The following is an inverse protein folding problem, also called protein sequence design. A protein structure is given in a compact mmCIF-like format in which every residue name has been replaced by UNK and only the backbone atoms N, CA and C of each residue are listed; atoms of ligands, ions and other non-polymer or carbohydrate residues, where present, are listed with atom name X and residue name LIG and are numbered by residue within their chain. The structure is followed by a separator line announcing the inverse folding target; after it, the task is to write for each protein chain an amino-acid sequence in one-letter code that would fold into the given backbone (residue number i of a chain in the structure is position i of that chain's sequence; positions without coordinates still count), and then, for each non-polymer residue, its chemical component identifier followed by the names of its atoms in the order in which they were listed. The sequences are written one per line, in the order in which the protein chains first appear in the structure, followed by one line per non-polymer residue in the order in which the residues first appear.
data_IF_702015682247
#
_entry.id   IF_702015682247
#
_cell.length_a   1.000
_cell.length_b   1.000
_cell.length_c   1.000
_cell.angle_alpha   90.00
_cell.angle_beta   90.00
_cell.angle_gamma   90.00
#
_symmetry.space_group_name_H-M   'P 1'
#
loop_
_entity.id
_entity.type
_entity.pdbx_description
1 polymer ?
#
# COMPACT_ATOMS: atom_id res chain seq x y z
N UNK A 1 44.58 -6.96 0.18
CA UNK A 1 43.86 -5.88 1.39
C UNK A 1 43.39 -4.91 0.72
N UNK A 2 43.20 -4.63 0.02
CA UNK A 2 42.61 -3.30 -1.23
C UNK A 2 41.30 -3.56 -0.71
N UNK A 3 40.97 -4.51 -0.61
CA UNK A 3 38.98 -5.32 -0.68
C UNK A 3 38.14 -5.19 0.79
N UNK A 4 38.88 -4.57 1.74
CA UNK A 4 38.71 -4.57 3.36
C UNK A 4 38.28 -2.85 3.44
N UNK A 5 38.71 -2.00 2.91
CA UNK A 5 38.38 -0.91 2.70
C UNK A 5 37.49 -0.28 2.10
N UNK A 6 37.05 -0.93 0.75
CA UNK A 6 35.79 -0.25 -0.29
C UNK A 6 34.57 -1.02 0.83
N UNK A 7 34.56 -2.11 1.07
CA UNK A 7 33.32 -2.80 1.88
C UNK A 7 32.81 -2.42 2.88
N UNK A 8 33.84 -1.03 3.63
CA UNK A 8 34.14 -0.81 4.92
C UNK A 8 33.50 0.41 4.80
N UNK A 9 33.81 1.56 3.28
CA UNK A 9 33.20 2.79 3.02
C UNK A 9 31.80 2.59 2.25
N UNK A 10 31.66 1.23 1.90
CA UNK A 10 29.90 1.08 1.17
C UNK A 10 28.94 1.12 2.24
N UNK A 11 29.65 0.09 2.97
CA UNK A 11 28.70 0.22 4.57
C UNK A 11 27.82 1.35 5.01
N UNK A 12 29.25 2.08 5.01
CA UNK A 12 29.11 3.61 6.26
C UNK A 12 28.39 4.44 4.91
N UNK A 13 28.43 4.62 3.53
CA UNK A 13 27.28 5.14 2.83
C UNK A 13 25.95 4.66 2.84
N UNK A 14 26.11 3.73 3.24
CA UNK A 14 24.86 2.63 3.12
C UNK A 14 24.03 3.31 4.62
N UNK A 15 25.01 3.03 5.42
CA UNK A 15 24.27 3.28 6.90
C UNK A 15 23.94 4.87 7.03
N UNK A 16 24.43 6.04 6.35
CA UNK A 16 24.15 7.35 6.21
C UNK A 16 22.67 7.66 5.47
N UNK A 17 22.85 6.90 4.35
CA UNK A 17 21.38 7.11 3.59
C UNK A 17 20.52 6.53 3.42
N UNK A 18 20.37 5.29 4.85
CA UNK A 18 19.48 4.95 5.23
C UNK A 18 18.60 5.87 6.25
N UNK A 19 19.67 5.95 7.20
CA UNK A 19 19.07 7.18 8.33
C UNK A 19 18.72 8.55 7.64
N UNK A 20 19.25 9.04 6.67
CA UNK A 20 18.58 10.07 6.14
C UNK A 20 17.27 10.37 5.39
N UNK A 21 16.78 8.83 4.95
CA UNK A 21 15.92 8.70 3.88
C UNK A 21 14.64 8.39 4.99
N UNK A 22 14.85 7.77 5.91
CA UNK A 22 13.90 7.97 7.22
C UNK A 22 13.70 8.77 7.83
N UNK A 23 14.62 10.07 7.95
CA UNK A 23 14.67 10.83 8.16
C UNK A 23 13.60 12.17 6.75
N UNK A 24 13.81 11.90 6.02
CA UNK A 24 13.43 12.90 5.23
C UNK A 24 11.66 12.56 4.51
N UNK A 25 11.69 11.02 5.09
CA UNK A 25 10.21 10.10 4.54
C UNK A 25 9.17 10.87 6.05
N UNK A 26 10.16 11.00 7.41
CA UNK A 26 9.11 11.38 8.36
C UNK A 26 8.91 12.70 8.41
N UNK A 27 9.87 13.78 7.99
CA UNK A 27 10.17 15.28 7.75
C UNK A 27 9.36 15.96 7.11
N UNK A 28 9.11 14.80 5.79
CA UNK A 28 7.92 15.20 4.63
C UNK A 28 6.77 15.48 5.09
N UNK A 29 6.85 14.05 5.89
CA UNK A 29 5.30 13.71 6.52
C UNK A 29 4.86 15.04 7.38
N UNK A 30 5.62 15.08 8.25
CA UNK A 30 5.25 16.63 8.78
C UNK A 30 5.04 17.57 8.53
N UNK A 31 5.74 17.94 7.69
CA UNK A 31 5.80 19.44 6.68
C UNK A 31 4.69 19.49 5.96
N UNK A 32 3.98 18.39 5.66
CA UNK A 32 2.42 18.34 5.17
C UNK A 32 1.44 19.39 5.82
N UNK A 33 1.21 19.06 7.07
CA UNK A 33 0.39 20.16 8.14
C UNK A 33 1.13 21.70 7.88
N UNK A 34 2.32 22.32 7.43
CA UNK A 34 2.72 23.14 7.43
C UNK A 34 1.95 23.84 5.98
N UNK A 35 1.59 25.18 5.77
CA UNK A 35 1.33 25.61 4.72
C UNK A 35 1.82 25.66 3.17
N UNK A 36 3.20 24.74 3.23
CA UNK A 36 3.30 23.72 2.08
C UNK A 36 2.35 22.69 1.49
N UNK A 37 1.62 22.08 2.41
CA UNK A 37 0.54 21.10 2.18
C UNK A 37 -0.84 21.45 2.04
N UNK A 38 -0.59 20.76 0.01
CA UNK A 38 -2.05 21.51 -0.48
C UNK A 38 -3.34 20.30 -0.17
N UNK A 39 -4.36 20.70 0.46
CA UNK A 39 -5.90 20.11 0.12
C UNK A 39 -6.12 19.36 -1.09
N UNK A 40 -6.71 18.10 -0.75
CA UNK A 40 -7.22 17.45 -1.88
C UNK A 40 -8.53 16.30 -1.24
N UNK A 41 -9.71 16.69 -2.34
CA UNK A 41 -11.17 16.04 -1.31
C UNK A 41 -10.67 15.62 0.06
N UNK A 42 -10.64 17.16 0.52
CA UNK A 42 -10.74 17.23 2.06
C UNK A 42 -10.16 16.60 2.74
N UNK A 43 -8.85 16.03 2.50
CA UNK A 43 -7.77 15.89 3.66
C UNK A 43 -6.28 16.32 2.97
N UNK A 44 -5.33 16.74 3.81
CA UNK A 44 -4.27 16.99 3.39
C UNK A 44 -3.10 16.00 3.35
N UNK A 45 -2.47 15.48 2.05
CA UNK A 45 -2.16 14.50 1.60
C UNK A 45 -0.43 14.95 0.94
N UNK A 46 -0.77 15.86 0.03
CA UNK A 46 0.21 16.60 -0.93
C UNK A 46 0.85 17.17 -0.63
N UNK A 47 2.40 17.49 -0.73
CA UNK A 47 2.97 18.46 -0.46
C UNK A 47 3.39 18.90 -2.02
N UNK A 48 3.42 20.58 -2.18
CA UNK A 48 4.00 20.92 -3.27
C UNK A 48 4.95 21.87 -3.06
N UNK A 49 6.29 22.13 -3.73
CA UNK A 49 7.31 22.56 -3.86
C UNK A 49 7.37 23.16 -5.26
N UNK A 50 7.10 24.37 -5.52
CA UNK A 50 7.46 24.82 -6.61
C UNK A 50 5.89 24.26 -7.75
N UNK A 51 6.13 23.76 -9.25
CA UNK A 51 5.85 22.94 -9.93
C UNK A 51 5.89 21.76 -9.26
N UNK A 52 6.39 21.25 -8.53
CA UNK A 52 6.16 19.37 -8.16
C UNK A 52 5.28 19.57 -7.61
N UNK A 53 4.29 18.27 -7.19
CA UNK A 53 3.75 18.16 -6.43
C UNK A 53 3.42 16.54 -6.21
N UNK A 54 4.27 16.22 -4.96
CA UNK A 54 4.32 14.45 -4.49
C UNK A 54 3.37 13.80 -3.03
N UNK A 55 3.26 13.31 -3.34
CA UNK A 55 2.81 12.30 -1.44
C UNK A 55 4.10 11.97 -1.02
N UNK A 56 3.99 12.50 0.30
CA UNK A 56 5.40 11.80 1.20
C UNK A 56 5.33 10.77 1.65
N UNK A 57 4.06 10.13 1.90
CA UNK A 57 3.60 8.81 1.92
C UNK A 57 4.48 7.75 1.42
N UNK A 58 4.24 7.98 -0.34
CA UNK A 58 4.95 7.42 -0.98
C UNK A 58 6.60 7.37 -0.62
N UNK A 59 7.16 8.48 -0.68
CA UNK A 59 8.53 8.37 0.42
C UNK A 59 8.72 7.37 1.23
N UNK A 60 7.78 7.33 2.09
CA UNK A 60 7.69 6.66 3.57
C UNK A 60 7.52 5.26 3.33
N UNK A 61 6.75 4.70 2.61
CA UNK A 61 7.24 2.75 2.06
C UNK A 61 7.82 2.72 1.71
N UNK A 62 8.89 3.27 0.94
CA UNK A 62 10.40 2.81 0.10
C UNK A 62 11.05 2.96 1.35
N UNK A 63 11.10 4.18 2.56
CA UNK A 63 11.74 4.30 3.37
C UNK A 63 11.85 3.18 4.56
N UNK A 64 10.74 2.95 4.88
CA UNK A 64 10.28 1.65 5.78
C UNK A 64 11.17 0.16 5.16
N UNK A 65 10.32 -0.15 3.72
CA UNK A 65 11.18 -0.80 3.16
C UNK A 65 12.78 -1.35 3.35
N UNK A 66 13.64 0.05 2.83
CA UNK A 66 14.84 0.23 3.20
C UNK A 66 15.63 -0.08 4.68
N UNK A 67 14.65 1.19 5.50
CA UNK A 67 15.53 0.94 6.49
C UNK A 67 15.36 -0.44 7.57
N UNK A 68 14.28 -1.05 7.36
CA UNK A 68 14.06 -2.36 7.96
C UNK A 68 14.83 -2.99 7.71
N UNK A 69 14.77 -3.58 6.28
CA UNK A 69 15.86 -4.24 5.43
C UNK A 69 17.75 -3.87 5.81
N UNK A 70 17.88 -2.96 6.61
CA UNK A 70 19.11 -2.46 6.76
C UNK A 70 19.01 -2.74 8.21
N UNK A 71 18.53 -2.69 9.19
CA UNK A 71 17.91 -3.01 10.62
C UNK A 71 18.50 -4.57 10.87
N UNK A 72 17.22 -5.21 10.14
CA UNK A 72 17.31 -6.75 10.11
C UNK A 72 18.50 -7.02 9.93
N UNK A 73 19.03 -6.89 9.39
CA UNK A 73 20.75 -7.51 8.16
C UNK A 73 21.64 -6.97 9.62
N UNK A 74 21.80 -6.15 10.23
CA UNK A 74 22.69 -5.37 11.41
C UNK A 74 22.54 -6.18 12.36
N UNK A 75 21.06 -6.32 12.90
CA UNK A 75 20.34 -7.28 14.17
C UNK A 75 21.11 -8.74 14.14
N UNK A 76 21.07 -9.65 12.68
CA UNK A 76 21.45 -10.70 12.70
C UNK A 76 20.55 -11.61 13.35
N UNK A 77 21.50 -12.52 14.47
CA UNK A 77 21.48 -13.69 15.29
C UNK A 77 20.21 -12.85 16.36
N UNK A 78 20.53 -11.73 16.33
CA UNK A 78 19.84 -11.06 17.34
C UNK A 78 18.34 -10.74 17.44
N UNK A 79 17.78 -10.83 15.56
CA UNK A 79 16.22 -11.22 15.54
C UNK A 79 15.83 -11.62 16.04
N UNK A 80 15.98 -12.98 16.71
CA UNK A 80 15.44 -13.79 17.56
C UNK A 80 14.91 -13.43 18.91
N UNK A 81 14.93 -12.25 19.33
CA UNK A 81 14.83 -11.73 20.30
C UNK A 81 13.56 -10.66 20.45
N UNK A 82 12.45 -11.18 21.41
CA UNK A 82 11.38 -9.95 21.05
C UNK A 82 11.60 -8.34 21.16
N UNK A 83 12.60 -8.25 21.78
CA UNK A 83 13.58 -6.60 21.40
C UNK A 83 13.57 -6.30 20.31
N UNK A 84 14.32 -7.30 19.47
CA UNK A 84 14.57 -6.48 18.38
C UNK A 84 13.39 -6.74 17.48
N UNK A 85 12.22 -7.33 17.17
CA UNK A 85 11.04 -7.11 16.74
C UNK A 85 9.95 -6.49 17.09
N UNK A 86 10.48 -5.81 18.79
CA UNK A 86 9.43 -4.42 19.02
C UNK A 86 10.33 -3.05 18.60
N UNK A 87 11.43 -3.49 18.30
CA UNK A 87 12.23 -1.81 17.62
C UNK A 87 12.13 -1.77 16.25
N UNK A 88 11.69 -2.79 16.04
CA UNK A 88 11.84 -2.75 14.19
C UNK A 88 9.83 -2.48 14.37
N UNK A 89 9.16 -3.29 14.74
CA UNK A 89 7.82 -2.63 14.99
C UNK A 89 7.38 -1.33 15.21
N UNK A 90 8.22 -1.12 15.99
CA UNK A 90 8.22 0.63 16.69
C UNK A 90 8.66 1.50 15.83
N UNK A 91 9.95 1.21 14.74
CA UNK A 91 10.36 2.47 13.58
C UNK A 91 9.03 2.52 12.51
N UNK A 92 8.43 1.23 12.22
CA UNK A 92 7.65 1.02 10.96
C UNK A 92 5.99 1.57 11.84
N UNK A 93 5.88 1.52 12.79
CA UNK A 93 4.67 1.84 13.28
C UNK A 93 4.36 3.74 13.63
N UNK A 94 5.41 3.77 14.09
CA UNK A 94 6.15 5.45 13.70
C UNK A 94 5.78 6.16 12.49
N UNK A 95 6.16 5.39 11.43
CA UNK A 95 5.99 6.13 9.99
C UNK A 95 4.62 5.87 9.70
N UNK A 96 3.88 4.98 10.29
CA UNK A 96 2.59 4.55 9.86
C UNK A 96 1.76 5.68 10.91
N UNK A 97 1.98 5.76 11.74
CA UNK A 97 1.15 7.11 13.06
C UNK A 97 1.29 8.22 12.75
N UNK A 98 2.70 8.65 11.80
CA UNK A 98 3.00 10.01 11.22
C UNK A 98 1.77 9.76 10.04
N UNK A 99 2.01 9.19 9.14
CA UNK A 99 1.13 9.33 7.93
C UNK A 99 -0.75 9.02 8.25
N UNK A 100 -1.08 8.70 9.78
CA UNK A 100 -1.97 8.38 10.06
C UNK A 100 -2.80 10.05 10.31
N UNK A 101 -1.75 10.34 11.59
CA UNK A 101 -2.06 11.88 11.59
C UNK A 101 -1.47 12.98 11.10
N UNK A 102 -0.58 12.84 10.18
CA UNK A 102 0.31 13.91 9.31
C UNK A 102 -0.37 14.27 8.16
N UNK A 103 -1.07 13.31 7.72
CA UNK A 103 -1.53 13.20 6.25
C UNK A 103 -3.09 12.71 5.66
N UNK A 104 -3.53 12.57 7.48
CA UNK A 104 -5.30 12.13 6.98
C UNK A 104 -5.39 10.82 6.49
N UNK A 105 -4.65 9.78 6.12
CA UNK A 105 -4.48 8.73 5.33
C UNK A 105 -4.58 7.26 6.37
N UNK A 106 -5.71 6.75 6.64
CA UNK A 106 -5.52 5.95 7.29
C UNK A 106 -5.25 4.43 6.28
N UNK A 107 -5.49 4.48 5.10
CA UNK A 107 -5.04 3.55 4.32
C UNK A 107 -3.48 3.10 4.22
N UNK A 108 -2.54 4.39 3.83
CA UNK A 108 -1.27 3.94 4.03
C UNK A 108 -0.82 4.21 5.00
N UNK A 109 -1.64 4.37 6.13
CA UNK A 109 -0.96 3.81 7.63
C UNK A 109 -1.43 1.91 7.98
N UNK A 110 -2.08 1.91 7.44
CA UNK A 110 -2.21 0.38 7.27
C UNK A 110 -1.15 -0.37 6.48
N UNK A 111 -0.96 0.05 5.33
CA UNK A 111 -0.15 -0.44 4.28
C UNK A 111 1.12 -0.25 4.67
N UNK A 112 1.55 1.00 5.26
CA UNK A 112 3.26 0.36 5.82
C UNK A 112 2.96 -0.32 7.10
N UNK A 113 2.15 -0.36 7.80
CA UNK A 113 2.47 -0.99 9.20
C UNK A 113 2.19 -2.62 8.46
N UNK A 114 1.83 -2.86 7.63
CA UNK A 114 1.75 -4.30 7.17
C UNK A 114 3.24 -4.92 6.72
N UNK A 115 3.86 -3.57 5.57
CA UNK A 115 4.47 -4.16 5.15
C UNK A 115 5.59 -4.42 6.26
N UNK A 116 5.59 -3.62 7.30
CA UNK A 116 6.81 -3.64 8.49
C UNK A 116 6.33 -5.33 9.25
N UNK A 117 4.84 -5.60 9.45
CA UNK A 117 4.74 -6.70 10.19
C UNK A 117 5.08 -7.81 8.90
N UNK A 118 4.65 -7.80 7.76
CA UNK A 118 5.55 -8.67 6.61
C UNK A 118 6.77 -8.70 6.55
N UNK A 119 7.78 -7.88 6.54
CA UNK A 119 8.99 -7.88 6.69
C UNK A 119 9.45 -8.38 7.96
N UNK A 120 9.00 -8.17 8.86
CA UNK A 120 9.76 -9.06 10.14
C UNK A 120 9.01 -10.35 10.28
N UNK A 121 8.11 -10.81 9.59
CA UNK A 121 7.67 -12.17 9.66
C UNK A 121 8.77 -12.74 8.61
N UNK A 122 9.38 -12.60 7.67
CA UNK A 122 9.98 -12.85 6.66
C UNK A 122 11.09 -13.43 7.13
N UNK A 123 11.72 -12.26 7.92
CA UNK A 123 13.36 -12.56 8.53
C UNK A 123 13.30 -13.15 9.97
N UNK A 124 11.82 -13.28 10.54
CA UNK A 124 12.09 -14.29 11.85
C UNK A 124 11.68 -15.86 11.58
N UNK A 125 12.58 -16.26 12.49
CA UNK A 125 12.62 -17.45 12.37
C UNK A 125 11.38 -18.44 13.04
N UNK A 126 10.33 -17.65 13.31
CA UNK A 126 9.49 -18.39 14.38
C UNK A 126 8.13 -17.99 13.60
N UNK A 127 7.72 -17.98 12.48
CA UNK A 127 6.30 -17.75 11.84
C UNK A 127 5.39 -18.24 12.04
N UNK A 128 5.36 -19.27 12.98
CA UNK A 128 3.98 -19.65 13.88
C UNK A 128 3.49 -18.67 14.44
N UNK A 129 3.96 -17.76 15.24
CA UNK A 129 3.37 -16.67 16.16
C UNK A 129 2.71 -15.68 15.62
N UNK A 130 3.41 -15.52 14.21
CA UNK A 130 3.17 -13.70 13.71
C UNK A 130 1.97 -14.67 13.13
N UNK A 131 1.31 -15.94 12.11
CA UNK A 131 0.64 -16.55 11.66
C UNK A 131 -0.92 -16.31 12.95
N UNK A 132 -0.86 -16.65 14.17
CA UNK A 132 -1.44 -16.51 15.07
C UNK A 132 -2.29 -15.59 15.35
N UNK A 133 -0.98 -14.57 15.37
CA UNK A 133 -1.30 -12.70 16.09
C UNK A 133 -2.27 -12.37 14.73
N UNK A 134 -2.05 -12.47 13.60
CA UNK A 134 -2.96 -12.49 12.20
C UNK A 134 -3.74 -12.81 12.35
N UNK A 135 -4.28 -14.04 12.55
CA UNK A 135 -5.36 -14.73 12.73
C UNK A 135 -5.99 -14.24 13.77
N UNK A 136 -5.77 -14.05 14.77
CA UNK A 136 -5.88 -12.96 16.01
C UNK A 136 -7.15 -11.49 15.62
N UNK A 137 -6.03 -11.05 15.11
CA UNK A 137 -6.36 -9.43 14.67
C UNK A 137 -7.30 -9.53 13.63
N UNK A 138 -7.44 -10.25 12.36
CA UNK A 138 -8.47 -10.80 11.49
C UNK A 138 -9.89 -10.96 12.60
N UNK A 139 -9.90 -11.94 13.30
CA UNK A 139 -10.89 -12.37 13.84
C UNK A 139 -11.41 -11.05 14.81
N UNK A 140 -10.79 -10.25 15.67
CA UNK A 140 -11.02 -9.21 16.31
C UNK A 140 -11.74 -8.22 15.29
N UNK A 141 -11.06 -7.89 14.20
CA UNK A 141 -11.47 -6.84 13.36
C UNK A 141 -13.09 -7.49 12.65
N UNK A 142 -13.36 -8.58 12.50
CA UNK A 142 -14.38 -8.99 12.12
C UNK A 142 -15.88 -8.87 13.02
N UNK A 143 -14.86 -9.32 14.32
CA UNK A 143 -16.11 -9.04 15.45
C UNK A 143 -16.57 -7.43 15.52
N UNK A 144 -15.18 -6.41 15.36
CA UNK A 144 -15.51 -5.52 15.37
C UNK A 144 -16.78 -4.85 14.22
N UNK A 145 -16.29 -5.11 13.30
CA UNK A 145 -17.16 -4.77 11.99
C UNK A 145 -18.36 -4.95 12.23
N UNK A 146 -18.57 -6.43 12.65
CA UNK A 146 -19.84 -7.00 12.75
C UNK A 146 -20.75 -6.11 13.88
N UNK A 147 -19.66 -6.11 15.34
CA UNK A 147 -20.53 -5.11 16.41
C UNK A 147 -21.52 -3.56 15.73
N UNK A 148 -20.35 -2.77 14.74
CA UNK A 148 -20.36 -1.66 14.28
C UNK A 148 -21.31 -1.92 13.08
N UNK A 149 -21.54 -2.81 12.28
CA UNK A 149 -22.97 -2.80 11.82
C UNK A 149 -24.19 -3.21 12.16
N UNK A 150 -24.15 -3.54 13.41
CA UNK A 150 -25.52 -3.94 13.87
C UNK A 150 -25.93 -2.44 14.90
N UNK A 151 -24.74 -1.81 15.63
CA UNK A 151 -25.04 -0.93 16.23
C UNK A 151 -25.34 0.75 15.91
N UNK A 152 -25.00 1.23 14.88
CA UNK A 152 -24.63 2.28 13.83
C UNK A 152 -25.40 2.31 12.41
N UNK A 153 -26.57 2.72 12.74
CA UNK A 153 -27.45 3.24 11.79
C UNK A 153 -27.24 4.55 11.10
N UNK A 154 -26.85 5.48 11.41
CA UNK A 154 -26.18 6.64 10.64
C UNK A 154 -25.32 7.37 11.72
N UNK A 155 -24.39 7.83 10.90
CA UNK A 155 -22.86 8.87 11.74
C UNK A 155 -22.92 9.99 10.81
N UNK A 156 -22.26 11.13 11.33
CA UNK A 156 -21.17 12.40 10.74
C UNK A 156 -20.29 11.84 10.79
N UNK A 157 -19.90 10.42 11.21
CA UNK A 157 -18.17 10.44 11.20
C UNK A 157 -17.89 9.63 9.61
N UNK A 158 -17.01 10.38 8.61
CA UNK A 158 -17.04 9.80 7.24
C UNK A 158 -16.21 8.24 6.83
N UNK A 159 -15.52 8.30 8.25
CA UNK A 159 -14.89 6.70 8.34
C UNK A 159 -15.99 5.72 8.18
N UNK A 160 -16.90 5.99 9.27
CA UNK A 160 -18.03 5.01 10.04
C UNK A 160 -18.90 5.09 8.41
N UNK A 161 -19.11 5.87 8.05
CA UNK A 161 -20.29 6.04 6.95
C UNK A 161 -19.42 5.38 5.86
N UNK A 162 -18.25 4.70 5.54
CA UNK A 162 -17.76 4.41 4.73
C UNK A 162 -17.81 2.35 4.56
N UNK A 163 -17.48 2.22 6.27
CA UNK A 163 -18.32 0.82 6.94
C UNK A 163 -19.69 0.61 6.83
N UNK A 164 -20.52 1.90 7.02
CA UNK A 164 -21.97 1.32 6.54
C UNK A 164 -22.64 0.97 5.56
N UNK A 165 -21.74 2.59 4.47
CA UNK A 165 -21.72 2.16 2.65
C UNK A 165 -21.33 0.52 2.47
N UNK A 166 -20.57 0.17 2.75
CA UNK A 166 -20.03 -1.59 2.32
C UNK A 166 -21.10 -2.14 2.93
N UNK A 167 -21.19 -3.03 4.21
CA UNK A 167 -22.14 -3.09 4.71
C UNK A 167 -23.29 -3.33 3.94
N UNK A 168 -24.35 -1.97 3.98
CA UNK A 168 -25.35 -2.19 3.15
C UNK A 168 -25.34 -0.64 2.34
N UNK A 169 -24.79 -1.11 0.93
CA UNK A 169 -24.86 -0.14 -0.01
C UNK A 169 -25.98 0.34 -1.12
N UNK A 170 -27.62 -0.34 -0.48
CA UNK A 170 -28.20 0.06 -1.32
C UNK A 170 -29.42 0.88 -0.27
N UNK A 171 -28.75 1.17 1.06
CA UNK A 171 -29.23 1.50 2.01
C UNK A 171 -28.43 2.85 2.26
N UNK A 172 -27.63 3.21 2.24
CA UNK A 172 -26.75 3.80 2.82
C UNK A 172 -26.66 5.12 1.68
N UNK A 173 -26.42 6.19 2.47
CA UNK A 173 -26.61 7.64 1.77
C UNK A 173 -25.21 8.64 1.41
N UNK A 174 -24.86 8.94 0.33
CA UNK A 174 -23.21 9.26 0.62
C UNK A 174 -22.37 8.80 -1.22
N UNK A 175 -21.50 9.59 -1.28
CA UNK A 175 -20.89 9.41 -2.34
C UNK A 175 -20.19 8.13 -2.29
N UNK A 176 -19.53 7.59 -0.77
CA UNK A 176 -18.59 6.40 -1.00
C UNK A 176 -19.55 5.03 -1.45
N UNK A 177 -20.77 4.92 -0.88
CA UNK A 177 -22.34 3.93 -1.39
C UNK A 177 -22.69 3.86 -3.01
N UNK A 178 -22.54 5.05 -3.09
CA UNK A 178 -22.82 5.74 -5.22
C UNK A 178 -21.65 4.81 -5.76
N UNK A 179 -20.04 5.52 -5.00
CA UNK A 179 -19.01 4.84 -5.83
C UNK A 179 -18.63 3.43 -6.14
N UNK A 180 -19.51 2.86 -4.93
CA UNK A 180 -18.80 1.17 -4.95
C UNK A 180 -20.23 0.73 -6.04
N UNK A 181 -21.52 1.46 -5.31
CA UNK A 181 -22.70 0.63 -6.32
C UNK A 181 -22.24 0.92 -8.10
N UNK A 182 -21.65 2.34 -8.21
CA UNK A 182 -21.45 2.58 -9.79
C UNK A 182 -20.27 1.62 -10.42
N UNK A 183 -19.26 1.04 -9.49
CA UNK A 183 -18.05 0.06 -9.57
C UNK A 183 -18.51 -1.18 -9.62
N UNK A 184 -19.77 -1.70 -9.19
CA UNK A 184 -20.11 -2.64 -9.09
C UNK A 184 -21.04 -2.88 -10.70
N UNK A 185 -21.80 -2.49 -11.25
CA UNK A 185 -22.56 -1.77 -12.52
C UNK A 185 -21.33 -1.82 -13.53
N UNK A 186 -20.73 -0.99 -13.45
CA UNK A 186 -19.54 -1.53 -14.15
C UNK A 186 -18.70 -2.87 -14.24
N UNK A 187 -18.51 -3.45 -13.29
CA UNK A 187 -17.83 -4.62 -13.49
C UNK A 187 -19.10 -5.68 -14.03
N UNK A 188 -20.50 -5.51 -13.82
CA UNK A 188 -21.23 -6.39 -14.27
C UNK A 188 -21.65 -6.08 -15.79
N UNK A 189 -22.19 -4.99 -15.91
CA UNK A 189 -22.28 -4.52 -17.46
C UNK A 189 -21.14 -4.72 -18.57
N UNK A 190 -20.23 -4.99 -18.05
CA UNK A 190 -19.05 -5.74 -19.09
C UNK A 190 -18.92 -6.84 -19.57
N UNK A 191 -19.70 -7.70 -18.32
CA UNK A 191 -19.54 -9.37 -19.00
C UNK A 191 -18.74 -10.21 -18.97
N UNK A 192 -18.56 -11.00 -19.93
CA UNK A 192 -17.59 -11.96 -20.01
C UNK A 192 -16.49 -11.04 -21.23
N UNK A 193 -16.74 -10.13 -22.32
CA UNK A 193 -15.60 -9.89 -23.68
C UNK A 193 -15.62 -8.29 -23.26
N UNK A 194 -16.26 -7.58 -22.44
CA UNK A 194 -16.28 -6.30 -22.10
C UNK A 194 -17.25 -5.59 -23.32
N UNK A 195 -17.41 -4.62 -23.18
CA UNK A 195 -18.12 -3.76 -24.23
C UNK A 195 -17.33 -2.76 -25.37
N UNK A 196 -15.67 -3.28 -25.16
CA UNK A 196 -15.07 -2.75 -25.99
C UNK A 196 -13.91 -1.39 -25.61
N UNK A 197 -12.74 -1.30 -26.14
CA UNK A 197 -11.59 -0.58 -25.61
C UNK A 197 -12.93 1.33 -25.92
N UNK A 198 -12.37 1.94 -24.87
CA UNK A 198 -13.09 3.02 -24.99
C UNK A 198 -14.70 3.41 -24.38
N UNK A 199 -15.25 2.36 -25.01
CA UNK A 199 -16.73 2.12 -24.57
C UNK A 199 -17.36 2.22 -23.58
N UNK A 200 -16.94 2.15 -22.20
CA UNK A 200 -17.39 2.54 -21.00
C UNK A 200 -18.21 3.61 -21.04
N UNK A 201 -19.27 3.77 -20.27
CA UNK A 201 -20.10 4.46 -19.92
C UNK A 201 -19.79 5.05 -18.62
N UNK A 202 -19.21 4.32 -17.68
CA UNK A 202 -19.53 4.48 -16.60
C UNK A 202 -18.32 5.78 -15.69
N UNK A 203 -17.25 5.59 -16.92
CA UNK A 203 -15.77 6.40 -16.78
C UNK A 203 -16.47 7.70 -17.11
N UNK A 204 -17.81 7.88 -17.90
CA UNK A 204 -18.29 9.64 -18.41
C UNK A 204 -18.49 10.48 -17.24
N UNK A 205 -18.45 10.16 -15.98
CA UNK A 205 -18.70 10.96 -14.71
C UNK A 205 -20.00 9.88 -14.16
N UNK A 206 -20.08 8.60 -13.83
CA UNK A 206 -20.91 7.76 -13.18
C UNK A 206 -20.29 7.46 -11.76
N UNK A 207 -18.95 6.92 -12.30
CA UNK A 207 -17.78 7.09 -11.20
C UNK A 207 -17.17 7.74 -10.81
N UNK A 208 -17.60 7.90 -9.23
CA UNK A 208 -16.29 9.23 -8.91
C UNK A 208 -14.74 8.17 -8.86
N UNK A 209 -14.02 9.41 -9.09
CA UNK A 209 -12.48 8.87 -9.16
C UNK A 209 -12.04 7.87 -9.90
N UNK A 210 -12.71 7.22 -11.06
CA UNK A 210 -12.87 5.85 -12.25
C UNK A 210 -11.30 5.83 -12.21
N UNK A 211 -10.41 6.95 -12.67
CA UNK A 211 -9.29 6.61 -13.01
C UNK A 211 -8.20 6.60 -11.91
N UNK A 212 -8.45 6.56 -11.10
CA UNK A 212 -7.79 6.34 -9.55
C UNK A 212 -7.87 4.83 -8.91
N UNK A 213 -8.57 4.58 -7.88
CA UNK A 213 -8.96 3.87 -7.17
C UNK A 213 -9.64 2.78 -7.71
N UNK A 214 -11.22 3.31 -8.55
CA UNK A 214 -12.02 2.39 -9.46
C UNK A 214 -11.95 1.95 -11.04
N UNK A 215 -10.01 1.93 -11.24
CA UNK A 215 -9.49 1.55 -12.51
C UNK A 215 -10.46 0.34 -13.05
N UNK A 216 -10.11 -0.37 -12.02
CA UNK A 216 -10.47 -2.01 -12.31
C UNK A 216 -11.84 -2.31 -12.71
N UNK A 217 -12.53 -1.75 -12.32
CA UNK A 217 -14.33 -1.52 -12.43
C UNK A 217 -14.50 -1.28 -13.40
N UNK A 218 -13.35 -0.44 -14.50
CA UNK A 218 -13.66 0.48 -15.92
C UNK A 218 -12.99 -0.43 -16.90
N UNK A 219 -11.58 -1.44 -16.48
CA UNK A 219 -11.34 -2.21 -16.93
C UNK A 219 -11.57 -3.34 -17.14
N UNK A 220 -12.55 -3.87 -16.28
CA UNK A 220 -13.98 -5.10 -16.46
C UNK A 220 -14.74 -4.78 -17.09
N UNK A 221 -15.33 -3.37 -16.91
CA UNK A 221 -16.80 -2.75 -18.09
C UNK A 221 -16.05 -2.79 -19.54
N UNK A 222 -14.72 -2.44 -20.33
CA UNK A 222 -14.12 -2.51 -21.20
C UNK A 222 -13.52 -3.79 -21.77
N UNK A 223 -13.07 -4.47 -21.36
CA UNK A 223 -12.71 -5.70 -21.36
C UNK A 223 -13.25 -6.55 -21.02
N UNK A 224 -14.27 -6.47 -20.32
CA UNK A 224 -14.85 -7.82 -19.64
C UNK A 224 -14.03 -8.62 -18.47
N UNK A 225 -14.15 -9.55 -18.30
CA UNK A 225 -13.98 -10.42 -17.14
C UNK A 225 -12.78 -10.95 -17.66
N UNK A 226 -12.66 -11.58 -18.78
CA UNK A 226 -11.47 -12.33 -19.50
C UNK A 226 -10.17 -10.82 -19.26
N UNK A 227 -10.29 -9.90 -19.72
CA UNK A 227 -10.07 -8.57 -19.36
C UNK A 227 -8.68 -8.25 -18.23
N UNK A 228 -10.08 -8.14 -16.94
CA UNK A 228 -9.68 -8.51 -15.26
C UNK A 228 -8.95 -9.59 -15.21
N UNK A 229 -9.18 -11.05 -15.87
CA UNK A 229 -8.30 -12.17 -15.38
C UNK A 229 -6.70 -11.94 -16.13
N UNK A 230 -6.84 -11.33 -17.30
CA UNK A 230 -5.86 -11.07 -17.66
C UNK A 230 -4.68 -9.97 -16.92
N UNK A 231 -5.26 -8.80 -16.47
CA UNK A 231 -4.69 -8.37 -15.62
C UNK A 231 -3.94 -8.95 -14.88
N UNK A 232 -5.22 -10.01 -13.51
CA UNK A 232 -4.76 -10.03 -12.32
C UNK A 232 -3.39 -11.23 -12.79
N UNK A 233 -3.62 -11.93 -13.78
CA UNK A 233 -2.23 -12.91 -14.04
C UNK A 233 -0.90 -12.31 -14.30
N UNK A 234 -1.09 -11.00 -14.93
CA UNK A 234 0.08 -10.15 -14.84
C UNK A 234 0.60 -9.57 -13.74
N UNK A 235 -0.34 -9.08 -12.70
CA UNK A 235 0.33 -8.83 -11.69
C UNK A 235 0.41 -9.84 -10.64
N UNK A 236 0.06 -11.28 -10.44
CA UNK A 236 0.59 -12.59 -10.06
C UNK A 236 1.48 -12.92 -10.74
N UNK A 237 2.36 -12.49 -12.34
CA UNK A 237 3.63 -12.92 -12.96
C UNK A 237 4.39 -12.02 -12.10
N UNK A 238 4.29 -10.72 -12.31
CA UNK A 238 5.32 -9.80 -11.88
C UNK A 238 5.66 -10.04 -9.97
N UNK A 239 4.48 -10.25 -9.46
CA UNK A 239 4.41 -11.09 -7.87
C UNK A 239 5.93 -12.33 -8.01
N UNK A 240 5.60 -13.19 -8.94
CA UNK A 240 6.00 -14.42 -9.03
C UNK A 240 7.42 -14.41 -9.17
N UNK A 241 7.92 -12.65 -10.34
CA UNK A 241 9.33 -12.44 -10.72
C UNK A 241 9.80 -12.07 -9.55
N UNK A 242 9.74 -10.74 -8.80
CA UNK A 242 9.64 -10.63 -7.81
C UNK A 242 10.19 -11.71 -6.60
N UNK A 243 9.29 -12.38 -6.30
CA UNK A 243 9.96 -13.52 -5.11
C UNK A 243 10.83 -14.06 -5.61
N UNK A 244 11.31 -14.57 -7.02
CA UNK A 244 12.27 -15.28 -7.53
C UNK A 244 13.46 -14.21 -7.47
N UNK A 245 13.54 -13.34 -7.53
CA UNK A 245 14.46 -12.34 -7.36
C UNK A 245 15.28 -12.38 -6.00
N UNK A 246 14.08 -12.32 -4.83
CA UNK A 246 14.70 -12.33 -3.45
C UNK A 246 14.61 -13.07 -2.70
N UNK A 247 14.39 -14.71 -3.58
CA UNK A 247 14.90 -15.78 -3.21
C UNK A 247 16.74 -16.30 -3.96
N UNK A 248 16.81 -15.56 -4.68
CA UNK A 248 18.07 -15.65 -5.75
C UNK A 248 19.11 -14.28 -5.65
N UNK A 249 18.62 -13.66 -4.43
CA UNK A 249 19.51 -12.29 -4.85
C UNK A 249 21.09 -12.90 -3.57
N UNK A 250 21.78 -12.09 -4.35
CA UNK A 250 23.28 -12.17 -3.98
C UNK A 250 23.87 -11.69 -2.41
N UNK A 251 22.66 -11.03 -1.82
CA UNK A 251 23.04 -10.75 -0.13
C UNK A 251 21.98 -10.50 0.58
N UNK A 252 21.77 -10.52 1.64
CA UNK A 252 20.49 -10.74 2.47
C UNK A 252 19.54 -9.30 2.90
N UNK A 253 20.57 -8.35 2.63
CA UNK A 253 19.74 -6.97 2.28
C UNK A 253 18.80 -7.05 1.01
N UNK A 254 19.54 -6.90 0.17
CA UNK A 254 18.90 -7.06 -1.88
C UNK A 254 17.65 -7.86 -1.06
N UNK A 255 17.75 -9.64 -1.07
CA UNK A 255 16.50 -9.73 -0.55
C UNK A 255 15.62 -9.47 0.35
N UNK A 256 15.88 -8.82 1.62
CA UNK A 256 14.71 -8.14 1.86
C UNK A 256 14.09 -6.80 1.38
N UNK A 257 14.95 -6.49 0.95
CA UNK A 257 14.77 -4.91 -0.12
C UNK A 257 13.28 -5.94 -0.80
N UNK A 258 13.70 -6.45 -2.01
CA UNK A 258 13.14 -7.02 -3.17
C UNK A 258 11.23 -7.40 -2.15
N UNK A 259 12.05 -8.21 -1.13
CA UNK A 259 10.49 -8.74 -0.06
C UNK A 259 10.09 -7.70 -0.07
N UNK A 260 10.25 -6.58 0.75
CA UNK A 260 9.27 -5.88 1.42
C UNK A 260 8.78 -4.85 0.23
N UNK A 261 9.54 -4.72 -1.22
CA UNK A 261 8.85 -4.51 -2.55
C UNK A 261 7.40 -5.22 -3.01
N UNK A 262 8.09 -6.58 -3.04
CA UNK A 262 6.63 -7.85 -2.63
C UNK A 262 5.56 -7.53 -2.15
N UNK A 263 5.76 -7.14 -0.71
CA UNK A 263 4.50 -7.36 -0.22
C UNK A 263 4.12 -6.16 -0.29
N UNK A 264 4.68 -4.54 -0.21
CA UNK A 264 3.82 -3.24 -0.88
C UNK A 264 2.76 -3.42 -1.90
N UNK A 265 3.71 -4.22 -3.70
CA UNK A 265 2.85 -4.40 -4.38
C UNK A 265 1.56 -5.23 -3.75
N UNK A 266 1.69 -6.40 -3.68
CA UNK A 266 0.84 -7.23 -3.46
C UNK A 266 -0.44 -6.77 -2.44
N UNK A 267 0.30 -6.35 -1.18
CA UNK A 267 -1.23 -5.67 -0.69
C UNK A 267 -1.46 -4.30 -1.30
N UNK A 268 -0.95 -3.77 -1.77
CA UNK A 268 -1.84 -2.62 -2.86
C UNK A 268 -2.77 -3.41 -4.01
N UNK A 269 -2.41 -4.36 -4.82
CA UNK A 269 -3.29 -4.63 -5.61
C UNK A 269 -4.31 -5.85 -4.96
N UNK A 270 -3.98 -6.33 -3.77
CA UNK A 270 -5.01 -7.14 -2.88
C UNK A 270 -6.15 -6.03 -2.45
N UNK A 271 -5.80 -5.14 -1.74
CA UNK A 271 -6.49 -4.03 -1.57
C UNK A 271 -7.24 -3.32 -2.08
N UNK A 272 -6.75 -3.11 -3.57
CA UNK A 272 -7.93 -2.72 -4.28
C UNK A 272 -9.00 -3.01 -5.47
N UNK A 273 -8.78 -4.46 -5.43
CA UNK A 273 -9.37 -5.13 -5.86
C UNK A 273 -10.13 -5.52 -4.74
N UNK A 274 -10.01 -5.99 -3.65
CA UNK A 274 -11.10 -6.26 -2.30
C UNK A 274 -12.37 -5.21 -2.84
N UNK A 275 -11.67 -4.15 -2.28
CA UNK A 275 -12.75 -2.71 -2.37
C UNK A 275 -13.38 -2.25 -3.82
N UNK A 276 -13.09 -3.06 -5.29
CA UNK A 276 -13.49 -2.27 -6.30
C UNK A 276 -14.45 -3.78 -6.33
N UNK A 277 -14.56 -5.42 -5.88
CA UNK A 277 -15.21 -6.07 -5.61
C UNK A 277 -16.15 -6.61 -4.59
N UNK A 278 -16.25 -5.13 -3.82
CA UNK A 278 -17.14 -4.89 -2.62
C UNK A 278 -16.63 -5.95 -1.20
N UNK A 279 -15.43 -6.34 -1.71
CA UNK A 279 -15.15 -7.66 -0.26
C UNK A 279 -14.35 -6.87 0.88
N UNK A 280 -14.05 -5.24 0.67
CA UNK A 280 -13.69 -4.66 2.32
C UNK A 280 -14.63 -2.81 1.29
N UNK A 281 -14.48 -2.44 3.22
CA UNK A 281 -14.48 -0.75 2.36
C UNK A 281 -14.20 0.12 1.96
N UNK A 282 -14.20 1.02 1.21
CA UNK A 282 -13.77 2.37 0.11
C UNK A 282 -12.44 2.50 0.97
N UNK A 283 -11.26 2.14 0.73
CA UNK A 283 -10.03 2.69 1.00
C UNK A 283 -9.25 3.62 0.52
N UNK A 284 -9.08 3.75 -1.18
CA UNK A 284 -8.78 4.93 -1.97
C UNK A 284 -7.23 4.43 -1.62
N UNK A 285 -7.44 3.44 -1.83
CA UNK A 285 -6.12 2.69 -2.55
C UNK A 285 -6.08 2.22 -3.88
N UNK A 286 -4.54 3.50 -4.55
CA UNK A 286 -4.90 3.24 -6.15
C UNK A 286 -3.88 1.58 -6.64
N UNK A 287 -4.48 1.53 -8.21
CA UNK A 287 -3.75 0.28 -8.20
C UNK A 287 -2.59 0.55 -9.22
N UNK A 288 -1.15 -0.40 -8.37
CA UNK A 288 -0.09 0.05 -9.60
C UNK A 288 -0.02 0.26 -10.50
N UNK A 289 0.81 0.70 -11.13
CA UNK A 289 1.11 1.06 -12.73
C UNK A 289 -0.03 1.26 -12.92
N UNK A 290 -0.94 1.26 -12.78
CA UNK A 290 -2.59 0.98 -13.75
C UNK A 290 -3.19 2.83 -13.44
N UNK A 291 -3.35 2.76 -12.13
CA UNK A 291 -3.97 4.45 -11.96
C UNK A 291 -3.27 5.38 -12.14
N UNK A 292 -4.06 6.59 -12.58
CA UNK A 292 -3.48 7.66 -12.74
C UNK A 292 -2.63 8.36 -11.52
N UNK A 293 -1.62 8.56 -11.79
CA UNK A 293 -0.71 9.31 -10.53
C UNK A 293 0.33 9.26 -11.15
N UNK A 294 0.75 10.58 -11.52
CA UNK A 294 2.24 10.57 -12.15
C UNK A 294 3.30 10.41 -10.86
N UNK A 295 3.20 11.15 -9.53
CA UNK A 295 4.39 10.50 -8.79
C UNK A 295 4.50 9.65 -8.30
N UNK A 296 3.25 8.38 -8.26
CA UNK A 296 3.18 6.98 -7.47
C UNK A 296 3.99 6.39 -8.57
N UNK A 297 3.60 6.41 -9.76
CA UNK A 297 4.50 5.94 -10.68
C UNK A 297 5.90 6.04 -10.87
N UNK A 298 6.30 7.08 -10.15
CA UNK A 298 7.71 7.57 -10.35
C UNK A 298 8.19 6.55 -9.21
N UNK A 299 7.92 6.66 -7.97
CA UNK A 299 7.53 6.23 -6.63
C UNK A 299 8.17 4.64 -6.68
N UNK A 300 7.18 4.07 -7.77
CA UNK A 300 6.92 2.42 -7.99
C UNK A 300 7.85 2.32 -8.82
N UNK A 301 8.45 3.13 -10.03
CA UNK A 301 9.61 2.68 -10.92
C UNK A 301 10.92 2.43 -10.37
N UNK A 302 11.23 3.27 -9.19
CA UNK A 302 12.17 3.63 -8.36
C UNK A 302 11.99 2.15 -7.51
N UNK A 303 11.42 1.88 -6.89
CA UNK A 303 11.22 0.24 -6.25
C UNK A 303 11.45 -0.59 -7.48
N UNK A 304 10.46 -0.62 -8.50
CA UNK A 304 11.42 -1.41 -9.43
C UNK A 304 12.98 -1.17 -9.86
N UNK A 305 13.23 -0.02 -9.72
CA UNK A 305 15.06 0.13 -9.83
C UNK A 305 15.74 -0.54 -9.08
N UNK A 306 15.15 -0.77 -7.83
CA UNK A 306 15.95 -0.99 -6.35
C UNK A 306 15.91 -2.71 -6.84
N UNK A 307 14.47 -3.33 -6.96
CA UNK A 307 14.64 -4.47 -7.32
C UNK A 307 15.55 -4.78 -8.87
N UNK A 308 15.37 -4.15 -9.26
CA UNK A 308 16.40 -5.06 -10.78
C UNK A 308 17.72 -4.67 -10.33
N UNK A 309 17.65 -3.74 -9.87
CA UNK A 309 19.74 -4.07 -9.40
C UNK A 309 19.97 -4.97 -8.32
N UNK A 310 19.55 -5.51 -7.75
CA UNK A 310 19.25 -6.75 -7.14
C UNK A 310 18.80 -7.99 -7.71
N UNK A 311 18.62 -8.00 -8.71
CA UNK A 311 18.69 -9.27 -10.08
C UNK A 311 19.58 -9.83 -10.73
#
# INVERSE_FOLDING_TARGET
EIGSGLVGSEMCIRDRFTGVLYGVAAGSMVLVRTPLGTVSNGARRWLRIGPIQFQPAEIAKIAVIVCLSYMIVHMGKKMNSLKACMTLGAMGTFLALLAYVCTDNLSTAIIIFCITVGMIFVAHPKTRIFLILVAVAIAFLAILVFVIGQSVKETDDFRLNRIIAWLHPENATGTAAYQTIQALYAIGSGGFLGRGLGNSIQKLGSVPEAQNDMIFSIICEELGIVGGVILLLLFGYLLYRLCFIAQNAPDLFGSLIVSGIFIHIALQVILNIAVVVNLMPNTGVTLPFISYGGTSIMFLMAEMGLALSVS
#
